data_IF_653162739233
#
_entry.id   IF_653162739233
#
_cell.length_a   1.000
_cell.length_b   1.000
_cell.length_c   1.000
_cell.angle_alpha   90.00
_cell.angle_beta   90.00
_cell.angle_gamma   90.00
#
_symmetry.space_group_name_H-M   'P 1'
#
loop_
_entity.id
_entity.type
_entity.pdbx_description
1 polymer ?
#
# COMPACT_ATOMS: atom_id res chain seq x y z
N UNK A 1 22.59 14.53 11.85
CA UNK A 1 22.17 14.04 11.19
C UNK A 1 21.63 12.26 10.96
N UNK A 2 20.57 12.10 11.35
CA UNK A 2 19.94 10.99 11.86
C UNK A 2 19.86 10.50 10.64
N UNK A 3 20.96 9.33 10.32
CA UNK A 3 21.24 8.17 9.15
C UNK A 3 19.95 7.48 9.10
N UNK A 4 18.83 7.99 8.42
CA UNK A 4 17.71 7.31 8.31
C UNK A 4 18.03 6.02 7.90
N UNK A 5 17.38 4.98 8.86
CA UNK A 5 17.41 3.11 8.73
C UNK A 5 16.97 2.66 7.56
N UNK A 6 17.74 2.31 6.53
CA UNK A 6 17.60 1.53 5.38
C UNK A 6 16.32 0.72 5.63
N UNK A 7 15.14 0.65 5.36
CA UNK A 7 14.21 -0.49 5.38
C UNK A 7 13.81 -1.42 4.59
N UNK A 8 13.75 -1.00 3.48
CA UNK A 8 13.25 -1.72 2.12
C UNK A 8 14.39 -1.62 0.85
N UNK A 9 15.48 -2.60 -0.06
CA UNK A 9 15.83 -2.19 -1.28
C UNK A 9 15.37 -3.40 -1.58
N UNK A 10 15.18 -2.84 -2.79
CA UNK A 10 14.73 -3.29 -4.45
C UNK A 10 15.93 -3.34 -5.23
N UNK A 11 16.27 -4.54 -5.61
CA UNK A 11 17.77 -4.08 -6.49
C UNK A 11 17.27 -5.00 -7.99
N UNK A 12 16.99 -4.62 -8.97
CA UNK A 12 16.93 -4.63 -10.72
C UNK A 12 15.37 -5.92 -10.51
N UNK A 13 14.55 -5.62 -9.66
CA UNK A 13 13.24 -6.68 -9.55
C UNK A 13 12.28 -6.35 -10.67
N UNK A 14 12.04 -7.13 -11.40
CA UNK A 14 11.37 -7.55 -12.73
C UNK A 14 10.54 -8.54 -13.17
N UNK A 15 9.45 -8.13 -13.97
CA UNK A 15 7.75 -9.44 -13.85
C UNK A 15 8.25 -9.86 -15.56
N UNK A 16 8.34 -10.94 -15.84
CA UNK A 16 7.81 -11.04 -17.06
C UNK A 16 6.55 -13.01 -17.14
N UNK A 17 5.69 -12.16 -17.61
CA UNK A 17 4.43 -13.73 -17.77
C UNK A 17 4.11 -13.92 -19.27
N UNK A 18 3.74 -15.04 -19.76
CA UNK A 18 4.15 -15.97 -20.94
C UNK A 18 4.51 -14.95 -21.83
N UNK A 19 6.49 -14.76 -21.41
CA UNK A 19 7.34 -14.04 -22.47
C UNK A 19 6.96 -12.73 -22.94
N UNK A 20 6.00 -11.80 -21.82
CA UNK A 20 5.69 -10.41 -21.87
C UNK A 20 6.39 -9.62 -20.59
N UNK A 21 7.52 -9.46 -21.19
CA UNK A 21 7.73 -8.12 -19.56
C UNK A 21 6.18 -7.28 -19.36
N UNK A 22 6.09 -7.50 -17.95
CA UNK A 22 5.28 -6.26 -17.45
C UNK A 22 6.12 -5.33 -16.27
N UNK A 23 6.65 -5.68 -16.01
CA UNK A 23 7.77 -4.48 -15.12
C UNK A 23 9.19 -4.92 -15.48
N UNK A 24 9.69 -3.72 -16.27
CA UNK A 24 10.74 -3.24 -16.41
C UNK A 24 11.82 -3.32 -15.27
N UNK A 25 13.15 -4.07 -15.34
CA UNK A 25 13.69 -3.88 -14.25
C UNK A 25 14.00 -2.74 -13.45
N UNK A 26 13.48 -2.78 -11.77
CA UNK A 26 13.25 -1.84 -10.96
C UNK A 26 14.59 -1.91 -9.59
N UNK A 27 14.63 -0.71 -9.43
CA UNK A 27 15.53 -0.60 -8.16
C UNK A 27 15.00 0.94 -7.44
N UNK A 28 14.80 0.88 -6.10
CA UNK A 28 14.73 1.52 -5.14
C UNK A 28 14.86 1.21 -3.77
N UNK A 29 14.83 2.14 -3.02
CA UNK A 29 15.52 1.95 -1.50
C UNK A 29 14.19 2.94 -0.77
N UNK A 30 14.02 2.62 0.57
CA UNK A 30 13.04 2.91 1.25
C UNK A 30 13.47 3.00 2.85
N UNK A 31 13.46 4.24 3.37
CA UNK A 31 13.85 4.32 4.53
C UNK A 31 12.93 4.50 5.57
N UNK A 32 13.48 4.31 7.05
CA UNK A 32 12.16 4.58 8.17
C UNK A 32 11.77 6.10 8.21
N UNK A 33 10.36 6.14 7.97
CA UNK A 33 9.79 7.16 8.23
C UNK A 33 9.93 8.19 6.59
N UNK A 34 9.94 7.15 5.61
CA UNK A 34 10.32 7.90 3.87
C UNK A 34 8.67 7.64 3.56
N UNK A 35 8.39 8.71 2.80
CA UNK A 35 6.87 8.57 1.80
C UNK A 35 7.24 8.87 0.28
N UNK A 36 7.93 7.74 -0.29
CA UNK A 36 8.05 7.66 -1.65
C UNK A 36 6.79 7.33 -2.55
N UNK A 37 6.26 7.99 -4.03
CA UNK A 37 5.39 8.26 -4.44
C UNK A 37 5.77 7.38 -6.32
N UNK A 38 5.06 6.38 -6.48
CA UNK A 38 5.48 6.20 -7.54
C UNK A 38 4.52 6.63 -8.68
N UNK A 39 5.15 6.91 -10.20
CA UNK A 39 4.57 7.34 -11.37
C UNK A 39 4.73 6.81 -11.94
N UNK A 40 3.94 6.98 -13.54
CA UNK A 40 4.41 6.69 -14.58
C UNK A 40 3.35 5.96 -15.61
N UNK A 41 3.36 5.67 -16.81
CA UNK A 41 1.92 6.01 -17.49
C UNK A 41 1.20 4.44 -17.17
N UNK A 42 0.00 4.54 -17.61
CA UNK A 42 -0.62 3.25 -17.36
C UNK A 42 0.14 1.68 -18.28
N UNK A 43 0.10 0.58 -16.96
CA UNK A 43 1.17 -0.40 -17.98
C UNK A 43 2.45 -0.57 -17.74
N UNK A 44 2.91 0.44 -17.01
CA UNK A 44 4.68 0.36 -16.62
C UNK A 44 4.89 -0.29 -15.42
N UNK A 45 3.93 -1.17 -14.65
CA UNK A 45 4.53 -2.28 -13.48
C UNK A 45 4.57 -1.82 -12.80
N UNK A 46 3.45 -0.80 -12.17
CA UNK A 46 3.26 0.22 -10.92
C UNK A 46 2.78 -0.88 -9.70
N UNK A 47 1.50 -1.44 -10.10
CA UNK A 47 0.83 -2.01 -9.23
C UNK A 47 1.92 -3.47 -9.04
N UNK A 48 2.22 -4.27 -10.10
CA UNK A 48 3.14 -5.28 -9.84
C UNK A 48 4.21 -4.92 -9.30
N UNK A 49 4.64 -3.83 -8.90
CA UNK A 49 6.43 -3.65 -7.78
C UNK A 49 5.23 -3.74 -7.12
N UNK A 50 4.42 -3.38 -6.52
CA UNK A 50 3.90 -3.28 -4.76
C UNK A 50 3.26 -4.30 -4.90
N UNK A 51 2.58 -5.34 -5.73
CA UNK A 51 2.42 -6.37 -5.14
C UNK A 51 3.44 -7.54 -4.91
N UNK A 52 4.88 -7.74 -5.59
CA UNK A 52 5.97 -7.82 -5.57
C UNK A 52 6.76 -7.67 -4.09
N UNK A 53 6.69 -6.33 -4.06
CA UNK A 53 6.97 -6.00 -2.34
C UNK A 53 6.23 -6.71 -1.39
N UNK A 54 4.75 -6.54 -1.60
CA UNK A 54 4.27 -7.08 -0.76
C UNK A 54 4.05 -8.69 -0.74
N UNK A 55 5.08 -9.21 -1.47
CA UNK A 55 5.05 -10.59 -1.32
C UNK A 55 3.57 -10.91 -1.66
N UNK A 56 2.70 -10.55 -2.91
CA UNK A 56 1.58 -11.64 -3.28
C UNK A 56 1.87 -11.96 -4.53
N UNK A 57 3.04 -11.23 -5.17
CA UNK A 57 3.97 -11.99 -6.67
C UNK A 57 5.20 -12.26 -6.43
N UNK A 58 5.50 -13.34 -7.08
CA UNK A 58 6.75 -13.28 -7.44
C UNK A 58 7.55 -12.72 -8.57
N UNK A 59 8.51 -12.66 -8.02
CA UNK A 59 9.69 -11.72 -9.01
C UNK A 59 10.14 -12.74 -10.11
N UNK A 60 10.25 -11.94 -11.22
CA UNK A 60 11.00 -13.00 -12.09
C UNK A 60 12.59 -12.82 -12.35
N UNK A 61 12.78 -11.76 -11.80
CA UNK A 61 13.75 -11.37 -11.59
C UNK A 61 14.23 -10.44 -10.26
N UNK A 62 15.48 -10.17 -9.69
CA UNK A 62 15.77 -9.72 -9.03
C UNK A 62 16.12 -9.62 -7.77
N UNK A 63 16.25 -9.11 -6.55
CA UNK A 63 16.14 -9.30 -5.31
C UNK A 63 15.22 -8.13 -4.51
N UNK A 64 14.70 -8.14 -3.16
CA UNK A 64 14.69 -7.40 -2.00
C UNK A 64 14.69 -7.78 -1.26
N UNK A 65 15.44 -6.84 -0.12
CA UNK A 65 15.75 -7.48 1.29
C UNK A 65 14.64 -5.73 1.81
N UNK A 66 14.47 -6.74 3.27
CA UNK A 66 13.23 -5.83 4.26
C UNK A 66 14.55 -6.11 5.87
N UNK A 67 14.76 -4.88 6.16
CA UNK A 67 15.72 -5.09 7.49
C UNK A 67 17.01 -5.65 6.89
N UNK A 68 17.60 -5.50 5.69
CA UNK A 68 18.65 -6.39 5.53
C UNK A 68 18.47 -7.73 5.29
N UNK A 69 17.05 -8.04 5.41
CA UNK A 69 16.95 -9.65 5.12
C UNK A 69 16.22 -9.85 3.74
N UNK A 70 16.68 -11.25 2.89
CA UNK A 70 15.59 -11.61 1.50
C UNK A 70 14.63 -12.13 2.24
N UNK A 71 13.65 -11.23 1.54
CA UNK A 71 12.18 -11.41 1.93
C UNK A 71 11.49 -12.95 1.62
N UNK A 72 12.47 -13.30 0.48
CA UNK A 72 12.09 -14.54 -0.06
C UNK A 72 12.61 -15.90 1.24
N UNK A 73 13.97 -15.69 2.16
CA UNK A 73 13.81 -16.34 3.21
C UNK A 73 12.78 -16.17 4.47
N UNK A 74 11.95 -15.41 4.71
CA UNK A 74 11.32 -15.15 5.45
C UNK A 74 9.83 -15.39 5.10
N UNK A 75 9.18 -15.77 7.07
CA UNK A 75 7.87 -16.31 7.03
C UNK A 75 6.39 -15.45 6.46
N UNK A 76 6.04 -15.34 5.03
CA UNK A 76 5.28 -14.73 4.41
C UNK A 76 3.95 -13.97 5.37
N UNK A 77 3.42 -14.70 6.05
CA UNK A 77 2.40 -14.35 7.06
C UNK A 77 3.42 -13.33 7.73
N UNK A 78 4.33 -13.26 8.25
CA UNK A 78 4.80 -12.41 9.34
C UNK A 78 5.84 -11.43 8.57
N UNK A 79 6.19 -11.71 7.24
CA UNK A 79 6.37 -10.96 6.32
C UNK A 79 5.18 -9.81 6.12
N UNK A 80 3.96 -10.13 5.68
CA UNK A 80 2.67 -9.09 5.44
C UNK A 80 2.01 -8.42 6.76
N UNK A 81 2.66 -8.85 8.19
CA UNK A 81 1.79 -8.08 8.61
C UNK A 81 3.12 -7.05 9.24
N UNK A 82 3.77 -7.05 8.50
CA UNK A 82 5.00 -5.68 8.50
C UNK A 82 5.02 -4.78 7.34
N UNK A 83 4.45 -5.65 6.46
CA UNK A 83 4.11 -4.81 5.30
C UNK A 83 3.22 -4.80 4.54
N UNK A 84 2.18 -4.21 4.73
CA UNK A 84 0.33 -4.14 4.35
C UNK A 84 0.33 -3.30 3.08
N UNK A 85 -0.33 -4.21 2.44
CA UNK A 85 -0.55 -3.80 1.15
C UNK A 85 -2.23 -3.06 1.10
N UNK A 86 -2.57 -2.04 0.62
CA UNK A 86 -3.87 -1.51 0.40
C UNK A 86 -4.15 -1.67 -0.75
N UNK A 87 -5.21 -2.41 -1.43
CA UNK A 87 -5.65 -2.49 -2.78
C UNK A 87 -6.54 -0.77 -3.15
N UNK A 88 -6.24 -0.57 -4.72
CA UNK A 88 -7.07 0.27 -5.18
C UNK A 88 -8.92 0.37 -5.09
N UNK A 89 -9.30 -0.88 -5.32
CA UNK A 89 -10.42 -0.45 -4.85
C UNK A 89 -10.97 -1.62 -3.52
N UNK A 90 -11.52 -1.05 -2.24
CA UNK A 90 -11.00 -1.55 -0.92
C UNK A 90 -11.76 -3.32 -0.89
N UNK A 91 -11.69 -3.94 -0.93
CA UNK A 91 -12.34 -5.21 -0.41
C UNK A 91 -12.55 -5.66 1.35
N UNK A 92 -14.50 -5.35 1.35
CA UNK A 92 -14.78 -5.26 3.01
C UNK A 92 -15.01 -6.93 3.21
N UNK A 93 -15.06 -7.44 4.19
CA UNK A 93 -15.56 -8.58 4.70
C UNK A 93 -16.28 -8.33 5.54
N UNK A 94 -17.33 -9.75 5.97
CA UNK A 94 -18.51 -9.82 6.67
C UNK A 94 -19.30 -9.20 6.56
N UNK A 95 -20.35 -8.67 7.42
CA UNK A 95 -21.38 -7.24 6.89
C UNK A 95 -21.46 -6.12 7.22
N UNK A 96 -20.38 -6.15 8.88
CA UNK A 96 -20.41 -4.76 9.01
C UNK A 96 -18.96 -3.79 9.03
N UNK A 97 -18.96 -2.51 9.32
CA UNK A 97 -17.29 -1.89 9.83
C UNK A 97 -16.88 -2.61 10.89
N UNK A 98 -17.37 -2.93 12.04
CA UNK A 98 -16.83 -4.02 13.38
C UNK A 98 -16.28 -5.24 12.47
N UNK A 99 -16.90 -5.61 11.74
CA UNK A 99 -16.10 -7.24 11.48
C UNK A 99 -14.96 -7.12 10.37
N UNK A 100 -14.76 -5.54 9.86
CA UNK A 100 -13.81 -5.61 8.78
C UNK A 100 -12.47 -5.05 9.64
N UNK A 101 -12.41 -3.87 11.03
CA UNK A 101 -12.09 -3.12 12.00
C UNK A 101 -11.40 -4.45 12.78
N UNK A 102 -12.12 -5.54 13.03
CA UNK A 102 -12.13 -6.76 14.07
C UNK A 102 -10.92 -7.48 13.53
N UNK A 103 -11.22 -7.62 12.37
CA UNK A 103 -10.91 -9.23 11.74
C UNK A 103 -8.78 -9.19 11.76
N UNK A 104 -8.41 -8.28 11.51
CA UNK A 104 -6.71 -8.25 12.04
C UNK A 104 -6.31 -8.72 13.69
N UNK A 105 -7.46 -7.99 14.15
CA UNK A 105 -7.37 -8.72 15.60
C UNK A 105 -7.77 -10.01 15.79
N UNK A 106 -8.92 -10.53 15.46
CA UNK A 106 -9.15 -12.19 15.07
C UNK A 106 -8.07 -12.76 14.70
N UNK A 107 -7.17 -12.97 13.44
CA UNK A 107 -6.41 -13.10 13.02
C UNK A 107 -5.23 -13.33 14.12
N UNK A 108 -4.77 -12.69 14.77
CA UNK A 108 -4.01 -12.76 15.67
C UNK A 108 -4.47 -12.99 17.01
N UNK A 109 -5.72 -13.28 17.39
CA UNK A 109 -6.47 -14.25 18.51
C UNK A 109 -6.43 -13.36 19.60
N UNK A 110 -6.84 -12.08 18.81
CA UNK A 110 -6.86 -10.70 19.91
C UNK A 110 -8.14 -10.34 19.87
N UNK A 111 -8.39 -9.79 20.66
CA UNK A 111 -10.25 -8.87 20.72
C UNK A 111 -10.07 -7.44 20.71
N UNK A 112 -10.35 -6.38 19.85
CA UNK A 112 -10.43 -5.12 19.99
C UNK A 112 -11.70 -4.58 21.03
N UNK A 113 -11.14 -3.46 21.64
CA UNK A 113 -12.43 -3.22 22.70
C UNK A 113 -12.69 -2.20 21.30
N UNK A 114 -14.44 -1.96 21.93
CA UNK A 114 -15.20 -0.57 20.93
C UNK A 114 -14.48 0.29 20.73
N UNK A 115 -14.19 0.84 22.12
CA UNK A 115 -13.47 2.16 22.36
C UNK A 115 -11.85 2.11 21.34
N UNK A 116 -11.59 1.34 21.13
CA UNK A 116 -10.13 1.63 20.40
C UNK A 116 -10.85 1.40 18.88
N UNK A 117 -12.00 0.87 18.47
CA UNK A 117 -11.82 0.66 16.71
C UNK A 117 -13.27 2.36 16.87
N UNK A 118 -13.69 2.47 17.60
CA UNK A 118 -14.06 3.82 17.63
C UNK A 118 -13.31 4.89 17.08
N UNK A 119 -11.94 5.32 18.28
CA UNK A 119 -10.72 5.76 17.94
C UNK A 119 -10.25 6.03 16.78
N UNK A 120 -10.23 4.75 16.25
CA UNK A 120 -9.60 4.60 14.91
C UNK A 120 -10.48 5.13 13.90
N UNK A 121 -11.72 4.53 13.94
CA UNK A 121 -12.67 5.69 13.07
C UNK A 121 -12.38 6.89 13.01
N UNK A 122 -12.85 8.25 13.97
CA UNK A 122 -12.16 9.40 14.57
C UNK A 122 -11.01 9.66 13.70
N UNK A 123 -10.06 8.82 13.49
CA UNK A 123 -8.94 9.09 12.89
C UNK A 123 -9.32 9.46 11.09
N UNK A 124 -10.15 9.34 10.60
CA UNK A 124 -10.47 9.53 8.84
C UNK A 124 -11.77 10.16 9.09
N UNK A 125 -12.05 10.82 10.18
CA UNK A 125 -13.52 11.62 10.29
C UNK A 125 -14.96 10.83 9.76
N UNK A 126 -14.63 9.64 10.41
CA UNK A 126 -16.10 8.52 10.44
C UNK A 126 -16.56 8.46 11.79
N UNK A 127 -18.30 8.81 11.90
CA UNK A 127 -18.43 8.85 13.61
C UNK A 127 -18.86 7.19 14.03
N UNK A 128 -18.45 7.25 15.54
CA UNK A 128 -18.82 6.20 16.25
C UNK A 128 -19.97 5.23 15.70
N UNK A 129 -21.36 5.59 15.34
CA UNK A 129 -22.12 5.03 14.95
C UNK A 129 -21.69 4.16 13.92
N UNK A 130 -20.78 4.68 12.81
CA UNK A 130 -20.35 4.05 11.59
C UNK A 130 -19.97 2.34 12.05
N UNK A 131 -19.40 2.24 13.36
CA UNK A 131 -19.32 0.83 14.06
C UNK A 131 -20.30 -0.27 13.45
N UNK A 132 -21.33 0.23 13.54
CA UNK A 132 -22.34 -0.80 13.25
C UNK A 132 -22.98 -1.03 11.95
N UNK A 133 -22.66 0.02 11.39
CA UNK A 133 -23.25 0.42 9.71
C UNK A 133 -22.61 -1.29 8.76
N UNK A 134 -23.82 -1.43 8.09
CA UNK A 134 -23.72 -2.62 7.01
C UNK A 134 -22.58 -1.68 5.95
N UNK A 135 -21.56 -2.55 5.50
CA UNK A 135 -20.86 -2.47 4.77
C UNK A 135 -21.44 -2.36 3.35
N UNK A 136 -22.28 -2.65 3.11
CA UNK A 136 -23.20 -2.41 1.77
C UNK A 136 -23.68 -1.01 1.61
N UNK A 137 -23.90 -0.54 2.20
CA UNK A 137 -24.53 0.99 2.97
C UNK A 137 -23.14 2.01 2.67
N UNK A 138 -21.76 1.30 2.80
CA UNK A 138 -21.12 2.77 2.81
C UNK A 138 -21.08 3.21 1.46
N UNK A 139 -20.57 4.62 0.90
CA UNK A 139 -19.97 5.28 0.08
C UNK A 139 -19.16 4.83 -0.42
N UNK A 140 -18.34 4.90 -1.36
CA UNK A 140 -17.20 4.56 -2.02
C UNK A 140 -16.04 5.33 -0.91
N UNK A 141 -15.65 6.25 -0.77
CA UNK A 141 -15.04 7.49 0.28
C UNK A 141 -15.07 6.59 1.50
N UNK A 142 -15.75 5.98 2.19
CA UNK A 142 -16.42 5.50 3.46
C UNK A 142 -15.87 3.92 3.46
N UNK A 143 -15.68 3.18 2.15
CA UNK A 143 -15.27 1.60 2.20
C UNK A 143 -13.80 1.88 1.66
N UNK A 144 -13.16 3.10 1.34
CA UNK A 144 -12.00 3.11 1.32
C UNK A 144 -11.27 3.63 2.91
N UNK A 145 -11.63 4.55 3.69
CA UNK A 145 -10.89 4.81 5.01
C UNK A 145 -11.70 3.33 5.61
N UNK A 146 -12.63 2.61 5.74
CA UNK A 146 -12.58 1.60 6.47
C UNK A 146 -11.43 0.40 5.91
N UNK A 147 -11.23 0.36 4.58
CA UNK A 147 -10.31 -0.47 4.21
C UNK A 147 -8.77 -0.31 4.66
N UNK A 148 -8.07 1.22 4.61
CA UNK A 148 -7.03 1.84 4.83
C UNK A 148 -7.18 1.48 7.08
N UNK A 149 -7.81 2.04 7.16
CA UNK A 149 -7.93 1.38 8.98
C UNK A 149 -7.67 0.33 9.25
N UNK A 150 -8.61 -1.50 8.27
CA UNK A 150 -8.34 -2.30 8.55
C UNK A 150 -6.59 -2.41 8.73
N UNK A 151 -5.88 -1.84 7.33
CA UNK A 151 -4.45 -2.24 7.85
C UNK A 151 -3.78 -1.63 8.03
N UNK A 152 -4.34 -0.54 9.50
CA UNK A 152 -3.76 0.34 10.08
C UNK A 152 -3.76 -0.54 11.63
N UNK A 153 -4.78 -0.92 12.14
CA UNK A 153 -5.27 -1.54 13.17
C UNK A 153 -3.98 -2.31 14.27
N UNK A 154 -2.84 -2.97 13.51
CA UNK A 154 -1.14 -2.83 13.83
C UNK A 154 -0.68 -2.52 12.92
N UNK A 155 0.28 -1.17 13.60
CA UNK A 155 1.09 -0.77 12.28
C UNK A 155 1.81 -1.30 12.16
N UNK A 156 1.86 -1.59 10.64
CA UNK A 156 2.69 -2.18 10.09
C UNK A 156 4.33 -0.92 9.98
N UNK A 157 5.12 -1.34 9.03
CA UNK A 157 6.85 -0.80 9.04
C UNK A 157 6.36 0.09 7.76
N UNK A 158 5.80 -1.04 7.04
CA UNK A 158 5.65 -0.23 5.15
C UNK A 158 4.24 -0.50 4.99
N UNK A 159 3.81 0.94 4.45
CA UNK A 159 2.31 0.94 3.83
C UNK A 159 2.65 1.04 2.49
N UNK A 160 1.73 -0.01 1.68
CA UNK A 160 1.55 0.18 0.02
C UNK A 160 0.50 0.41 -0.52
N UNK A 161 0.39 1.29 -1.03
CA UNK A 161 -0.73 2.04 -1.55
C UNK A 161 -0.66 2.35 -2.89
N UNK A 162 -2.04 1.52 -3.60
CA UNK A 162 -1.81 1.15 -4.62
C UNK A 162 -3.53 1.74 -5.15
N UNK A 163 -2.84 3.16 -5.56
CA UNK A 163 -3.95 4.20 -5.82
C UNK A 163 -5.04 4.43 -5.04
N UNK A 164 -4.79 4.35 -4.04
CA UNK A 164 -5.88 4.07 -2.88
C UNK A 164 -7.04 5.74 -2.69
N UNK A 165 -6.62 7.05 -3.77
CA UNK A 165 -7.12 8.01 -3.44
C UNK A 165 -7.66 8.35 -4.83
N UNK A 166 -7.46 7.50 -5.57
CA UNK A 166 -7.58 8.09 -7.28
C UNK A 166 -9.31 8.05 -7.88
N UNK A 167 -10.10 7.42 -6.72
CA UNK A 167 -11.52 7.47 -7.19
C UNK A 167 -12.22 8.31 -6.14
N UNK A 168 -11.54 8.90 -5.69
CA UNK A 168 -12.05 9.79 -4.40
C UNK A 168 -12.08 11.39 -4.60
N UNK A 169 -13.54 11.90 -4.51
CA UNK A 169 -13.48 13.75 -4.22
C UNK A 169 -12.31 14.19 -2.90
N UNK A 170 -11.76 15.45 -3.59
CA UNK A 170 -10.68 16.32 -3.06
C UNK A 170 -10.60 16.07 -1.12
N UNK A 171 -12.10 16.50 -0.61
CA UNK A 171 -12.07 16.03 0.78
C UNK A 171 -11.81 14.84 1.32
N UNK A 172 -12.46 14.01 0.89
CA UNK A 172 -12.00 12.32 0.93
C UNK A 172 -10.20 12.17 1.02
N UNK A 173 -9.81 12.52 -0.04
CA UNK A 173 -8.36 12.76 -0.77
C UNK A 173 -7.37 13.35 0.94
N UNK A 174 -7.84 14.75 0.77
CA UNK A 174 -7.59 15.34 1.87
C UNK A 174 -7.33 14.67 3.25
N UNK A 175 -8.31 14.05 3.97
CA UNK A 175 -8.65 12.80 5.16
C UNK A 175 -7.12 11.62 5.37
N UNK A 176 -7.40 11.28 3.81
CA UNK A 176 -6.12 10.34 4.04
C UNK A 176 -5.24 10.55 4.05
N UNK A 177 -4.73 11.29 2.77
CA UNK A 177 -3.25 11.98 3.22
C UNK A 177 -2.49 12.42 4.23
N UNK A 178 -3.56 13.55 5.26
CA UNK A 178 -3.57 13.98 6.04
C UNK A 178 -3.29 12.91 7.34
N UNK A 179 -3.55 11.79 7.19
CA UNK A 179 -3.61 10.54 8.47
C UNK A 179 -2.46 9.85 8.21
N UNK A 180 -1.53 9.42 6.78
CA UNK A 180 -0.93 9.07 6.48
C UNK A 180 0.56 9.52 6.39
N UNK A 181 0.21 11.46 6.22
CA UNK A 181 1.77 12.06 6.89
C UNK A 181 1.32 12.38 8.23
N UNK A 182 0.81 11.96 8.93
CA UNK A 182 0.64 12.21 10.96
C UNK A 182 1.42 10.91 10.87
N UNK A 183 1.02 9.59 10.52
CA UNK A 183 2.20 8.33 10.60
C UNK A 183 3.67 8.47 10.15
N UNK A 184 3.45 8.97 8.78
CA UNK A 184 4.89 8.99 8.62
C UNK A 184 6.04 9.87 9.43
N UNK A 185 5.75 10.93 9.82
CA UNK A 185 5.67 11.97 11.39
C UNK A 185 5.96 11.53 12.46
N UNK A 186 4.71 10.71 12.82
CA UNK A 186 4.87 10.70 14.66
C UNK A 186 4.90 9.03 14.57
N UNK A 187 4.64 8.39 13.59
CA UNK A 187 5.13 6.87 13.81
C UNK A 187 6.22 6.07 13.11
N UNK A 188 6.71 6.93 11.93
CA UNK A 188 7.75 6.70 11.44
C UNK A 188 7.39 5.57 10.54
N UNK A 189 6.05 5.26 9.89
CA UNK A 189 5.69 4.65 9.14
C UNK A 189 6.49 5.20 7.68
N UNK A 190 6.68 4.16 7.24
CA UNK A 190 7.33 3.99 5.72
C UNK A 190 6.33 3.59 4.79
N UNK A 191 5.88 4.50 3.37
CA UNK A 191 5.36 4.38 2.85
C UNK A 191 5.41 4.08 1.24
N UNK A 192 5.43 3.70 0.75
CA UNK A 192 5.29 3.66 -1.07
C UNK A 192 3.33 3.79 -1.71
N UNK A 193 3.43 4.51 -2.35
CA UNK A 193 1.97 5.27 -2.55
C UNK A 193 2.00 5.06 -4.33
N UNK A 194 1.22 4.41 -5.19
CA UNK A 194 0.63 5.09 -7.04
C UNK A 194 -0.12 6.28 -6.69
N UNK A 195 0.22 7.16 -7.57
CA UNK A 195 -0.48 8.28 -7.66
C UNK A 195 -0.34 8.52 -8.87
N UNK A 196 -1.27 9.05 -9.94
CA UNK A 196 -1.23 10.18 -11.10
C UNK A 196 -2.31 10.95 -10.86
N UNK A 197 -2.70 11.82 -9.43
CA UNK A 197 -2.45 13.35 -9.02
C UNK A 197 -1.56 13.90 -9.19
N UNK A 198 -1.42 15.25 -10.30
CA UNK A 198 -0.85 16.39 -10.12
C UNK A 198 -0.55 16.79 -9.26
N UNK A 199 -1.38 17.09 -8.15
CA UNK A 199 -0.87 17.59 -6.73
C UNK A 199 0.08 17.18 -6.06
N UNK A 200 -0.45 15.62 -5.78
CA UNK A 200 0.58 14.99 -4.88
C UNK A 200 1.84 14.53 -5.45
N UNK A 201 1.62 14.36 -7.01
CA UNK A 201 3.20 13.91 -7.70
C UNK A 201 4.02 15.81 -7.12
N UNK A 202 3.59 16.84 -7.18
CA UNK A 202 4.14 18.02 -6.73
C UNK A 202 4.51 18.39 -5.36
N UNK A 203 3.55 17.84 -4.49
CA UNK A 203 3.95 17.94 -3.28
C UNK A 203 4.88 16.87 -2.63
N UNK A 204 5.10 16.13 -3.23
CA UNK A 204 6.31 14.67 -2.83
C UNK A 204 7.60 15.02 -2.65
N UNK A 205 8.09 14.74 -2.10
CA UNK A 205 9.69 14.88 -1.80
C UNK A 205 10.23 13.94 -2.08
N UNK A 206 9.85 13.09 -2.83
CA UNK A 206 10.74 11.52 -3.07
C UNK A 206 9.45 10.83 -4.64
N UNK A 207 9.75 11.40 -5.36
CA UNK A 207 9.00 10.63 -6.59
C UNK A 207 9.80 9.52 -7.72
N UNK A 208 10.01 8.41 -7.85
CA UNK A 208 10.30 7.38 -9.11
C UNK A 208 9.20 6.97 -9.74
N UNK A 209 9.60 7.77 -11.18
CA UNK A 209 8.92 7.48 -12.58
C UNK A 209 8.85 5.70 -12.94
N UNK A 210 8.05 5.33 -13.02
CA UNK A 210 8.49 3.83 -14.03
C UNK A 210 7.97 4.60 -15.46
N UNK A 211 8.83 3.56 -16.57
CA UNK A 211 8.61 3.28 -17.66
C UNK A 211 7.76 2.16 -18.31
N UNK A 212 7.26 2.13 -19.38
CA UNK A 212 6.33 1.02 -19.96
C UNK A 212 7.98 0.77 -20.22
N UNK A 213 7.49 -1.22 -20.02
CA UNK A 213 8.33 -2.16 -20.78
C UNK A 213 8.67 -2.02 -22.15
N UNK A 214 9.80 -2.12 -22.86
CA UNK A 214 10.08 -2.06 -24.30
C UNK A 214 8.87 -3.12 -25.05
N UNK A 215 8.39 -2.65 -25.40
CA UNK A 215 7.19 -4.32 -26.59
C UNK A 215 8.15 -4.66 -27.29
N UNK A 216 8.26 -6.09 -27.57
CA UNK A 216 9.10 -6.64 -27.90
C UNK A 216 8.66 -6.43 -29.64
N UNK A 217 9.84 -6.37 -30.37
CA UNK A 217 9.32 -6.10 -31.65
C UNK A 217 8.51 -7.61 -32.03
N UNK A 218 7.37 -7.43 -32.67
CA UNK A 218 6.90 -8.35 -33.28
C UNK A 218 8.18 -8.65 -34.14
N UNK A 219 8.29 -9.88 -33.83
CA UNK A 219 8.51 -11.03 -35.33
C UNK A 219 7.61 -11.19 -36.26
N UNK A 220 7.58 -10.34 -37.18
CA UNK A 220 6.82 -10.33 -38.41
C UNK A 220 7.40 -11.80 -39.26
N UNK A 221 6.88 -12.74 -39.08
CA UNK A 221 7.28 -14.36 -39.59
C UNK A 221 7.06 -13.49 -41.18
N UNK A 222 8.58 -13.90 -41.80
CA UNK A 222 9.21 -14.23 -43.30
C UNK A 222 8.21 -14.88 -43.85
#
# INVERSE_FOLDING_TARGET
MTTESLLLDVQAVSYAMQGRTLLAPVSLQLHVGERLLLTGPSGSGKSTLLKIIASLLEASAGKITFEQRDITTLNPEHYRQQVSYCFQTPQLFGETVYDNLALPWQIRQQKPTREQLVASLASVQLAAEMLDKNIEQLSGGEKQRVGLLRNLQFMPKVLLLDEVTSALDEENKLIINSLIDSLVREKNLAVIGISHDVNEIRSANNVLKLHAPAQGAEHEPA
#
